data_IF_699300521282
#
_entry.id   IF_699300521282
#
_cell.length_a   1.000
_cell.length_b   1.000
_cell.length_c   1.000
_cell.angle_alpha   90.00
_cell.angle_beta   90.00
_cell.angle_gamma   90.00
#
_symmetry.space_group_name_H-M   'P 1'
#
loop_
_entity.id
_entity.type
_entity.pdbx_description
1 polymer ?
#
# COMPACT_ATOMS: atom_id res chain seq x y z
N UNK A 1 -8.61 25.16 2.21
CA UNK A 1 -10.10 24.98 2.37
C UNK A 1 -11.04 24.45 2.49
N UNK A 2 -12.36 24.38 3.35
CA UNK A 2 -12.82 23.41 3.90
C UNK A 2 -13.80 22.61 2.35
N UNK A 3 -13.85 23.09 1.45
CA UNK A 3 -14.15 22.47 0.16
C UNK A 3 -13.59 21.67 -0.16
N UNK A 4 -12.17 21.64 -0.03
CA UNK A 4 -11.11 20.93 -0.63
C UNK A 4 -11.25 19.61 0.44
N UNK A 5 -10.94 19.55 1.88
CA UNK A 5 -10.96 18.80 2.70
C UNK A 5 -12.00 18.08 2.56
N UNK A 6 -13.19 18.47 2.31
CA UNK A 6 -14.44 17.51 2.05
C UNK A 6 -14.59 16.98 0.83
N UNK A 7 -13.88 17.26 -0.29
CA UNK A 7 -13.39 16.61 -1.81
C UNK A 7 -12.63 15.36 -1.39
N UNK A 8 -11.61 15.93 -0.59
CA UNK A 8 -10.25 14.19 -0.05
C UNK A 8 -11.03 13.90 0.92
N UNK A 9 -12.10 13.71 1.57
CA UNK A 9 -13.01 12.85 2.09
C UNK A 9 -14.58 12.36 2.22
N UNK A 10 -14.34 12.57 0.29
CA UNK A 10 -15.73 12.34 0.40
C UNK A 10 -16.44 11.21 1.11
N UNK A 11 -15.58 9.70 0.55
CA UNK A 11 -16.05 8.56 0.68
C UNK A 11 -15.59 7.74 1.39
N UNK A 12 -14.70 9.21 2.89
CA UNK A 12 -14.41 8.35 4.28
C UNK A 12 -15.70 8.50 4.95
N UNK A 13 -16.03 7.21 5.94
CA UNK A 13 -16.61 7.06 6.74
C UNK A 13 -15.91 6.75 8.16
N UNK A 14 -16.05 7.57 9.43
CA UNK A 14 -15.85 7.20 10.49
C UNK A 14 -15.53 5.42 10.31
N UNK A 15 -16.52 4.66 10.50
CA UNK A 15 -16.09 3.34 9.82
C UNK A 15 -15.23 2.66 9.39
N UNK A 16 -15.41 3.05 8.01
CA UNK A 16 -13.78 3.11 7.31
C UNK A 16 -12.29 3.35 7.88
N UNK A 17 -12.29 4.71 8.82
CA UNK A 17 -11.25 5.45 9.26
C UNK A 17 -10.93 3.91 10.62
N UNK A 18 -11.93 3.88 11.44
CA UNK A 18 -11.59 2.90 12.65
C UNK A 18 -11.67 1.52 12.26
N UNK A 19 -11.64 0.99 11.07
CA UNK A 19 -11.37 -0.17 10.25
C UNK A 19 -9.80 0.09 9.72
N UNK A 20 -9.37 1.49 8.94
CA UNK A 20 -7.64 1.34 8.45
C UNK A 20 -7.22 1.90 9.26
N UNK A 21 -7.19 2.27 10.66
CA UNK A 21 -6.25 3.49 11.31
C UNK A 21 -5.31 1.69 12.25
N UNK A 22 -4.07 2.72 12.33
CA UNK A 22 -3.65 1.47 13.45
C UNK A 22 -4.25 1.03 14.40
N UNK A 23 -4.00 0.59 15.65
CA UNK A 23 -4.70 -0.14 16.82
C UNK A 23 -4.28 0.89 17.94
N UNK A 24 -3.06 1.32 17.58
CA UNK A 24 -2.27 2.71 18.19
C UNK A 24 -3.52 3.66 18.23
N UNK A 25 -3.94 4.34 16.66
CA UNK A 25 -4.74 5.36 17.01
C UNK A 25 -3.67 6.33 15.98
N UNK A 26 -2.51 5.59 16.42
CA UNK A 26 -1.62 7.18 15.92
C UNK A 26 -0.49 6.60 14.28
N UNK A 27 -0.72 7.32 13.70
CA UNK A 27 -0.58 7.42 12.14
C UNK A 27 1.21 8.17 12.26
N UNK A 28 1.97 7.40 11.65
CA UNK A 28 3.62 8.27 12.04
C UNK A 28 4.08 7.82 10.63
N UNK A 29 4.96 8.78 10.43
CA UNK A 29 5.66 9.01 8.91
C UNK A 29 6.60 7.84 8.97
N UNK A 30 7.31 7.21 9.99
CA UNK A 30 8.18 6.78 10.53
C UNK A 30 7.79 5.21 10.72
N UNK A 31 7.86 3.59 10.57
CA UNK A 31 7.48 3.04 11.41
C UNK A 31 8.71 3.02 12.52
N UNK A 32 7.53 2.75 14.06
CA UNK A 32 8.80 2.52 14.98
C UNK A 32 9.48 1.06 15.13
N UNK A 33 10.94 0.94 14.89
CA UNK A 33 10.97 -0.88 14.65
C UNK A 33 12.11 -1.05 16.21
N UNK A 34 11.10 -2.10 16.79
CA UNK A 34 11.69 -2.89 17.86
C UNK A 34 12.89 -4.05 17.70
N UNK A 35 13.73 -4.00 18.10
CA UNK A 35 14.65 -5.38 18.04
C UNK A 35 14.03 -6.69 18.46
N UNK A 36 14.27 -7.71 17.82
CA UNK A 36 13.53 -8.86 18.06
C UNK A 36 13.95 -9.53 19.58
N UNK A 37 15.11 -9.19 19.36
CA UNK A 37 15.71 -9.16 20.90
C UNK A 37 16.49 -8.12 21.25
N UNK A 38 16.12 -8.00 22.70
CA UNK A 38 15.98 -6.58 23.48
C UNK A 38 17.65 -6.25 23.48
N UNK A 39 18.69 -6.82 23.19
CA UNK A 39 20.18 -6.99 23.16
C UNK A 39 20.47 -6.17 24.34
N UNK A 40 19.83 -6.27 25.78
CA UNK A 40 20.37 -6.21 27.00
C UNK A 40 21.16 -6.99 28.07
N UNK A 41 21.19 -8.01 27.69
CA UNK A 41 21.95 -9.12 28.04
C UNK A 41 22.89 -10.23 27.22
N UNK A 42 23.35 -10.66 27.51
CA UNK A 42 24.61 -11.13 27.31
C UNK A 42 24.55 -12.81 26.13
N UNK A 43 22.59 -13.50 26.37
CA UNK A 43 22.44 -14.09 26.22
C UNK A 43 21.46 -13.60 25.04
N UNK A 44 21.41 -13.01 24.58
CA UNK A 44 20.34 -12.22 23.73
C UNK A 44 21.57 -12.25 22.93
N UNK A 45 22.91 -11.94 22.52
CA UNK A 45 23.99 -11.68 21.32
C UNK A 45 24.13 -12.71 21.17
N UNK A 46 24.25 -13.99 22.00
CA UNK A 46 24.21 -15.38 21.49
C UNK A 46 23.37 -16.12 20.33
N UNK A 47 22.00 -16.05 21.29
CA UNK A 47 20.70 -16.32 20.45
C UNK A 47 21.08 -15.48 19.09
N UNK A 48 21.39 -14.07 18.90
CA UNK A 48 21.40 -13.51 17.53
C UNK A 48 22.73 -14.04 16.70
N UNK A 49 23.29 -14.81 17.02
CA UNK A 49 24.94 -15.36 16.30
C UNK A 49 25.98 -14.46 15.76
N UNK A 50 25.67 -13.55 16.46
CA UNK A 50 26.81 -12.45 15.62
C UNK A 50 27.88 -12.84 16.25
N UNK A 51 29.36 -12.96 15.61
CA UNK A 51 30.68 -12.83 15.15
C UNK A 51 30.87 -11.93 16.33
N UNK A 52 32.37 -12.05 16.91
CA UNK A 52 33.14 -10.69 17.36
C UNK A 52 33.59 -9.44 16.71
N UNK A 53 33.56 -8.34 17.08
CA UNK A 53 32.77 -7.03 16.85
C UNK A 53 34.43 -7.09 15.48
N UNK A 54 35.00 -7.62 15.42
CA UNK A 54 36.88 -7.92 14.85
C UNK A 54 36.59 -8.39 13.47
N UNK A 55 35.84 -9.06 13.57
CA UNK A 55 35.65 -10.44 12.33
C UNK A 55 35.04 -9.74 10.90
N UNK A 56 36.04 -8.98 9.82
CA UNK A 56 35.01 -8.22 8.85
C UNK A 56 34.31 -9.23 7.97
N UNK A 57 33.53 -9.09 7.38
CA UNK A 57 32.24 -9.71 6.52
C UNK A 57 32.81 -9.98 5.35
N UNK A 58 33.04 -11.30 5.38
CA UNK A 58 33.79 -12.30 3.56
C UNK A 58 32.40 -11.44 2.60
N UNK A 59 31.53 -11.49 2.73
CA UNK A 59 30.61 -11.13 1.82
C UNK A 59 29.15 -9.98 2.06
N UNK A 60 28.48 -9.57 1.19
CA UNK A 60 27.24 -8.64 1.86
C UNK A 60 26.58 -9.42 2.37
N UNK A 61 25.95 -10.56 1.74
CA UNK A 61 25.08 -11.56 3.02
C UNK A 61 24.97 -12.36 4.02
N UNK A 62 26.40 -12.48 4.61
CA UNK A 62 27.14 -12.33 5.46
C UNK A 62 26.96 -11.48 6.85
N UNK A 63 27.24 -10.11 5.82
CA UNK A 63 27.29 -8.59 6.87
C UNK A 63 25.69 -8.49 6.63
N UNK A 64 24.70 -8.71 6.04
CA UNK A 64 23.30 -8.64 6.34
C UNK A 64 22.93 -9.47 7.47
N UNK A 65 23.21 -10.90 7.48
CA UNK A 65 23.05 -11.97 8.38
C UNK A 65 23.10 -11.67 9.53
N UNK A 66 24.28 -10.84 9.66
CA UNK A 66 24.64 -10.49 11.05
C UNK A 66 23.85 -8.82 11.40
N UNK A 67 23.32 -8.21 10.68
CA UNK A 67 22.37 -7.06 11.03
C UNK A 67 20.98 -7.69 12.72
N UNK A 68 21.57 -6.69 13.68
CA UNK A 68 20.00 -6.96 14.47
C UNK A 68 18.71 -7.10 13.68
N UNK A 69 17.69 -8.22 13.97
CA UNK A 69 16.85 -8.54 13.62
C UNK A 69 15.74 -7.17 13.93
N UNK A 70 15.05 -6.49 13.44
CA UNK A 70 14.07 -4.89 13.95
C UNK A 70 12.55 -5.90 13.44
N UNK A 71 11.83 -5.62 13.92
CA UNK A 71 10.21 -5.93 13.77
C UNK A 71 9.43 -4.33 13.86
N UNK A 72 8.41 -3.93 13.13
CA UNK A 72 8.05 -2.82 13.57
C UNK A 72 6.90 -3.05 14.78
N UNK A 73 6.70 -2.31 15.41
CA UNK A 73 6.16 -2.70 16.63
C UNK A 73 4.49 -2.83 16.53
N UNK A 74 4.44 -3.66 17.12
CA UNK A 74 2.88 -4.12 17.05
C UNK A 74 1.68 -3.16 17.18
N UNK A 75 0.55 -3.12 15.91
CA UNK A 75 -0.04 -2.07 16.85
C UNK A 75 -0.02 -0.81 15.96
N UNK A 76 1.06 -0.99 15.45
CA UNK A 76 1.37 0.60 15.10
C UNK A 76 1.00 0.84 13.04
N UNK A 77 0.83 -0.08 12.64
CA UNK A 77 0.76 -0.67 11.40
C UNK A 77 -0.74 -0.36 10.76
N UNK A 78 -0.82 0.77 9.51
CA UNK A 78 -1.86 0.76 8.93
C UNK A 78 -2.45 -0.27 8.42
N UNK A 79 -3.81 -0.62 8.73
CA UNK A 79 -4.73 -1.59 8.48
C UNK A 79 -4.69 -1.70 7.48
N UNK A 80 -4.23 -1.73 6.10
CA UNK A 80 -4.63 -2.15 4.46
C UNK A 80 -4.96 -2.94 3.33
N UNK A 81 -5.90 -3.57 3.48
CA UNK A 81 -5.79 -4.23 2.68
C UNK A 81 -4.87 -5.11 1.77
N UNK A 82 -4.76 -6.49 2.35
CA UNK A 82 -3.69 -7.09 1.21
C UNK A 82 -4.31 -7.33 -0.22
N UNK A 83 -2.99 -6.45 -1.01
CA UNK A 83 -3.81 -7.25 -2.58
C UNK A 83 -2.84 -8.06 -2.60
N UNK A 84 -3.88 -9.00 -3.35
CA UNK A 84 -2.97 -10.17 -4.28
C UNK A 84 -1.94 -9.87 -4.69
N UNK A 85 -0.77 -10.67 -4.47
CA UNK A 85 0.89 -10.97 -5.16
C UNK A 85 0.27 -11.51 -6.43
N UNK A 86 -0.25 -12.46 -6.61
CA UNK A 86 -0.49 -13.16 -7.49
C UNK A 86 -2.40 -12.74 -8.19
N UNK A 87 -2.00 -12.09 -8.71
CA UNK A 87 -3.53 -11.67 -9.96
C UNK A 87 -4.48 -12.70 -10.74
N UNK A 88 -3.62 -14.16 -10.68
CA UNK A 88 -4.25 -15.46 -11.66
C UNK A 88 -4.81 -16.17 -10.35
N UNK A 89 -5.40 -17.31 -10.78
CA UNK A 89 -6.11 -18.50 -9.96
C UNK A 89 -4.82 -20.03 -9.37
N UNK A 90 -4.70 -20.29 -8.93
CA UNK A 90 -3.67 -21.65 -8.36
C UNK A 90 -3.97 -22.81 -9.82
N UNK A 91 -3.10 -22.92 -10.03
CA UNK A 91 -3.32 -24.00 -11.56
C UNK A 91 -3.81 -23.34 -12.89
N UNK A 92 -3.39 -22.21 -13.10
CA UNK A 92 -3.83 -21.14 -13.91
C UNK A 92 -3.51 -21.80 -15.42
N UNK A 93 -3.50 -21.99 -16.49
CA UNK A 93 -2.94 -22.36 -17.72
C UNK A 93 -2.06 -21.05 -18.32
N UNK A 94 -1.12 -20.93 -19.48
CA UNK A 94 -0.21 -19.89 -19.36
C UNK A 94 -1.04 -18.81 -20.43
N UNK A 95 -1.83 -19.32 -20.99
CA UNK A 95 -2.89 -18.63 -21.71
C UNK A 95 -4.06 -17.60 -20.21
N UNK A 96 -4.09 -18.39 -19.59
CA UNK A 96 -4.81 -17.44 -18.53
C UNK A 96 -4.49 -16.85 -17.82
N UNK A 97 -2.85 -17.15 -17.08
CA UNK A 97 -2.34 -16.39 -16.18
C UNK A 97 -2.41 -14.68 -17.41
N UNK A 98 -1.82 -14.83 -18.55
CA UNK A 98 -1.71 -13.64 -19.22
C UNK A 98 -2.85 -12.90 -19.54
N UNK A 99 -3.81 -13.63 -19.59
CA UNK A 99 -5.25 -13.10 -19.33
C UNK A 99 -5.39 -12.26 -18.24
N UNK A 100 -5.22 -12.60 -17.08
CA UNK A 100 -5.45 -12.49 -15.70
C UNK A 100 -4.30 -10.78 -15.58
N UNK A 101 -2.89 -11.46 -16.18
CA UNK A 101 -1.90 -10.39 -15.81
C UNK A 101 -2.24 -9.29 -16.73
N UNK A 102 -3.09 -9.32 -17.91
CA UNK A 102 -3.23 -8.27 -19.01
C UNK A 102 -4.56 -7.38 -18.04
N UNK A 103 -5.58 -8.39 -17.93
CA UNK A 103 -7.18 -7.44 -17.03
C UNK A 103 -6.90 -7.64 -15.59
N UNK A 104 -6.58 -6.99 -14.75
CA UNK A 104 -6.80 -7.17 -13.18
C UNK A 104 -8.45 -7.01 -12.54
N UNK A 105 -9.60 -7.28 -13.63
CA UNK A 105 -10.50 -7.46 -12.93
C UNK A 105 -10.84 -8.75 -11.97
N UNK A 106 -9.82 -9.70 -12.61
CA UNK A 106 -10.27 -10.95 -11.18
C UNK A 106 -9.44 -10.32 -10.01
N UNK A 107 -8.70 -10.00 -10.09
CA UNK A 107 -7.76 -9.47 -8.73
C UNK A 107 -8.38 -8.58 -7.81
N UNK A 108 -9.30 -7.58 -8.88
CA UNK A 108 -10.32 -6.63 -8.18
C UNK A 108 -11.30 -7.24 -7.64
N UNK A 109 -12.45 -8.36 -8.21
CA UNK A 109 -13.06 -8.76 -7.61
C UNK A 109 -13.09 -9.82 -6.36
N UNK A 110 -12.18 -10.09 -5.69
CA UNK A 110 -11.12 -11.30 -4.79
C UNK A 110 -10.58 -10.01 -3.60
N UNK A 111 -10.34 -8.97 -4.26
CA UNK A 111 -10.00 -8.11 -3.07
C UNK A 111 -11.43 -7.39 -2.72
N UNK A 112 -12.40 -6.98 -3.38
CA UNK A 112 -13.71 -6.51 -3.01
C UNK A 112 -14.76 -8.04 -2.28
N UNK A 113 -14.36 -9.05 -2.54
CA UNK A 113 -15.51 -10.16 -1.78
C UNK A 113 -14.32 -10.39 -0.43
N UNK A 114 -12.94 -10.60 -0.86
CA UNK A 114 -12.46 -10.56 0.52
C UNK A 114 -12.16 -9.27 2.18
N UNK A 115 -11.91 -7.94 1.72
CA UNK A 115 -12.09 -7.27 2.22
C UNK A 115 -13.04 -5.86 2.56
N UNK A 116 -13.59 -6.19 1.12
CA UNK A 116 -15.14 -4.76 1.23
C UNK A 116 -16.46 -5.26 1.58
N UNK A 117 -16.80 -6.33 2.59
CA UNK A 117 -18.16 -6.66 2.83
C UNK A 117 -18.98 -6.62 1.36
N UNK A 118 -18.74 -7.17 0.25
CA UNK A 118 -19.36 -6.39 -0.98
C UNK A 118 -19.51 -5.61 -1.70
N UNK A 119 -19.21 -3.99 -0.81
CA UNK A 119 -19.28 -2.98 -0.98
C UNK A 119 -17.92 -2.45 -1.66
N UNK A 120 -18.01 -2.43 -2.92
CA UNK A 120 -17.02 -1.51 -3.48
C UNK A 120 -16.59 -0.29 -3.51
N UNK A 121 -17.51 0.92 -2.77
CA UNK A 121 -17.20 2.09 -2.62
C UNK A 121 -15.88 2.16 -1.30
N UNK A 122 -16.16 0.60 -0.46
CA UNK A 122 -14.95 1.14 1.11
C UNK A 122 -13.32 0.80 0.05
N UNK A 123 -13.64 0.51 -1.36
CA UNK A 123 -12.06 0.79 -1.98
C UNK A 123 -11.73 1.82 -2.28
N UNK A 124 -12.90 2.55 -2.30
CA UNK A 124 -12.40 4.03 -2.67
C UNK A 124 -12.24 5.34 -1.31
N UNK A 125 -12.81 4.67 -0.35
CA UNK A 125 -12.56 5.05 1.17
C UNK A 125 -11.27 4.94 1.24
N UNK A 126 -10.49 3.45 1.28
CA UNK A 126 -9.62 3.01 1.30
C UNK A 126 -8.26 3.82 0.50
N UNK A 127 -8.83 3.81 -0.60
CA UNK A 127 -7.88 4.70 -1.65
C UNK A 127 -7.82 6.34 -1.21
N UNK A 128 -8.80 6.88 -0.72
CA UNK A 128 -8.82 8.14 -0.02
C UNK A 128 -7.46 8.27 1.20
N UNK A 129 -8.21 7.40 2.08
CA UNK A 129 -7.56 7.02 3.41
C UNK A 129 -5.85 7.05 2.86
N UNK A 130 -4.79 6.16 1.97
CA UNK A 130 -3.96 6.37 1.88
C UNK A 130 -3.48 7.49 1.23
N UNK A 131 -4.12 8.13 0.39
CA UNK A 131 -4.34 9.65 -0.20
C UNK A 131 -3.59 10.33 0.92
N UNK A 132 -4.46 10.57 1.74
CA UNK A 132 -4.58 11.63 2.86
C UNK A 132 -3.19 11.39 4.15
N UNK A 133 -2.88 10.08 4.06
CA UNK A 133 -2.32 9.26 4.71
C UNK A 133 -0.33 9.66 4.29
N UNK A 134 -0.78 9.46 3.07
CA UNK A 134 0.57 10.01 2.57
C UNK A 134 0.72 11.62 2.31
N UNK A 135 -0.16 12.62 1.89
CA UNK A 135 -0.15 13.90 1.47
C UNK A 135 0.07 14.49 2.90
N UNK A 136 -0.62 14.15 3.95
CA UNK A 136 -0.13 14.68 5.71
C UNK A 136 0.76 13.70 6.36
N UNK A 137 0.09 12.73 6.42
CA UNK A 137 1.18 12.12 7.08
C UNK A 137 2.73 11.84 6.80
N UNK A 138 3.17 11.85 5.62
CA UNK A 138 4.13 11.34 4.67
C UNK A 138 4.69 10.31 4.68
N UNK A 139 3.80 9.39 4.97
CA UNK A 139 3.76 7.50 4.82
C UNK A 139 3.67 7.50 3.39
N UNK A 140 5.10 6.82 3.73
CA UNK A 140 5.29 5.97 2.64
C UNK A 140 4.79 4.94 1.98
N UNK A 141 4.26 4.08 2.85
CA UNK A 141 3.73 2.47 2.53
C UNK A 141 2.40 3.08 2.34
N UNK A 142 1.67 4.11 2.66
CA UNK A 142 0.56 4.85 1.96
C UNK A 142 0.15 5.28 0.70
N UNK A 143 1.58 5.96 0.27
CA UNK A 143 1.64 5.92 -0.95
C UNK A 143 2.03 5.07 -2.13
N UNK A 144 2.95 3.69 -1.74
CA UNK A 144 2.91 2.33 -2.03
C UNK A 144 1.47 1.95 -2.58
N UNK A 145 0.60 1.99 -1.24
CA UNK A 145 -0.79 1.02 -1.14
C UNK A 145 -1.90 1.94 -2.47
N UNK A 146 -1.94 3.45 -2.65
CA UNK A 146 -2.22 4.12 -2.89
C UNK A 146 -2.09 3.70 -4.52
N UNK A 147 -0.79 3.66 -4.88
CA UNK A 147 -0.45 3.71 -6.19
C UNK A 147 -0.42 2.03 -6.41
N UNK A 148 -0.85 0.77 -5.79
CA UNK A 148 -1.22 -0.44 -6.19
C UNK A 148 -2.76 -0.52 -6.49
N UNK A 149 -3.61 0.36 -5.62
CA UNK A 149 -5.19 0.04 -5.19
C UNK A 149 -5.23 0.91 -7.12
N UNK A 150 -4.90 1.84 -7.68
CA UNK A 150 -5.03 2.74 -8.79
C UNK A 150 -4.61 1.86 -10.11
N UNK A 151 -3.54 0.97 -9.69
CA UNK A 151 -3.22 0.15 -10.82
C UNK A 151 -4.40 -0.85 -10.92
N UNK A 152 -4.95 -1.51 -10.13
CA UNK A 152 -6.03 -2.57 -9.87
C UNK A 152 -7.35 -2.48 -10.73
N UNK A 153 -7.38 -0.80 -10.10
CA UNK A 153 -8.60 0.01 -10.44
C UNK A 153 -8.54 0.21 -12.01
N UNK A 154 -7.49 0.88 -13.09
CA UNK A 154 -7.33 1.69 -13.75
C UNK A 154 -7.21 -0.14 -14.93
N UNK A 155 -6.76 -0.99 -14.46
CA UNK A 155 -6.10 -1.95 -15.38
C UNK A 155 -7.33 -3.76 -15.36
N UNK A 156 -8.12 -2.82 -14.76
CA UNK A 156 -9.35 -4.07 -14.72
C UNK A 156 -10.69 -3.58 -15.54
N UNK A 157 -10.78 -3.98 -16.71
CA UNK A 157 -11.46 -3.38 -17.66
C UNK A 157 -12.97 -3.92 -17.96
N UNK A 158 -12.63 -4.89 -17.16
CA UNK A 158 -14.52 -6.05 -17.42
C UNK A 158 -15.03 -5.57 -15.98
N UNK A 159 -14.11 -5.32 -14.78
CA UNK A 159 -14.96 -4.58 -13.73
C UNK A 159 -15.67 -3.24 -14.26
N UNK A 160 -14.97 -2.12 -14.79
CA UNK A 160 -15.79 -1.46 -15.25
C UNK A 160 -17.07 -0.98 -15.46
N UNK A 161 -17.37 -2.08 -16.35
CA UNK A 161 -19.12 -2.26 -17.14
C UNK A 161 -19.74 -3.02 -15.51
N UNK A 162 -19.12 -3.72 -14.71
CA UNK A 162 -20.20 -4.21 -13.79
C UNK A 162 -19.98 -3.05 -12.64
N UNK A 163 -19.27 -2.61 -12.23
CA UNK A 163 -19.00 -1.07 -11.17
C UNK A 163 -19.46 0.13 -11.58
N UNK A 164 -20.07 0.40 -12.49
CA UNK A 164 -20.05 1.51 -12.82
C UNK A 164 -19.89 2.66 -11.79
N UNK A 165 -20.67 2.68 -10.82
CA UNK A 165 -21.33 3.81 -9.60
C UNK A 165 -19.50 4.07 -9.05
N UNK A 166 -18.73 2.89 -9.02
CA UNK A 166 -16.98 3.04 -8.47
C UNK A 166 -16.75 4.09 -9.28
N UNK A 167 -16.19 3.30 -10.40
CA UNK A 167 -15.84 4.35 -11.66
C UNK A 167 -15.69 5.47 -11.85
N UNK A 168 -17.31 6.40 -11.55
CA UNK A 168 -17.41 7.43 -11.74
C UNK A 168 -17.17 8.10 -10.51
N UNK A 169 -17.16 7.55 -9.38
CA UNK A 169 -16.63 8.34 -8.71
C UNK A 169 -15.84 8.06 -7.70
N UNK A 170 -14.35 7.31 -8.68
CA UNK A 170 -13.18 7.43 -9.01
C UNK A 170 -12.77 8.52 -9.81
N UNK A 171 -13.39 8.64 -10.94
CA UNK A 171 -12.94 9.97 -11.96
C UNK A 171 -12.81 11.29 -10.59
N UNK A 172 -13.92 11.17 -10.00
CA UNK A 172 -13.98 12.32 -9.52
C UNK A 172 -12.92 12.12 -8.13
N UNK A 173 -12.73 11.47 -7.49
CA UNK A 173 -11.61 11.44 -6.69
C UNK A 173 -10.51 11.33 -6.86
N UNK A 174 -10.26 11.11 -8.13
CA UNK A 174 -8.59 11.26 -8.80
C UNK A 174 -8.62 12.78 -9.75
N UNK A 175 -9.85 13.46 -9.83
CA UNK A 175 -9.40 14.98 -9.91
C UNK A 175 -9.06 15.71 -9.27
N UNK A 176 -9.82 15.60 -8.06
CA UNK A 176 -9.99 15.82 -6.40
C UNK A 176 -7.88 15.87 -5.90
N UNK A 177 -7.75 15.00 -5.96
CA UNK A 177 -6.21 14.11 -5.87
C UNK A 177 -5.08 14.76 -6.29
N UNK A 178 -5.46 14.82 -7.98
CA UNK A 178 -4.43 15.35 -8.33
C UNK A 178 -4.45 16.70 -8.96
N UNK A 179 -5.51 17.13 -8.14
CA UNK A 179 -5.10 18.80 -8.06
C UNK A 179 -4.44 19.46 -6.77
N UNK A 180 -4.13 18.36 -5.89
CA UNK A 180 -3.62 18.66 -4.53
C UNK A 180 -2.23 18.30 -4.72
N UNK A 181 -1.66 17.40 -5.94
CA UNK A 181 -0.14 17.10 -5.44
C UNK A 181 0.62 18.47 -5.72
N UNK A 182 1.40 18.33 -5.60
CA UNK A 182 2.23 19.74 -6.31
C UNK A 182 3.03 19.42 -7.13
N UNK A 183 3.72 20.04 -8.51
CA UNK A 183 4.08 20.03 -9.82
C UNK A 183 5.43 19.59 -9.59
N UNK A 184 6.13 19.81 -8.55
CA UNK A 184 7.86 19.34 -7.92
C UNK A 184 7.13 17.79 -7.24
N UNK A 185 6.13 16.75 -7.02
CA UNK A 185 6.22 16.05 -6.88
C UNK A 185 5.88 15.27 -7.59
N UNK A 186 5.81 15.01 -8.76
CA UNK A 186 6.28 14.80 -10.01
C UNK A 186 7.25 14.48 -10.19
N UNK A 187 8.00 15.41 -10.13
CA UNK A 187 9.66 15.30 -10.70
C UNK A 187 10.38 14.38 -10.19
N UNK A 188 9.82 14.46 -8.55
CA UNK A 188 11.11 14.13 -7.57
C UNK A 188 10.46 12.36 -7.71
N UNK A 189 9.09 11.94 -7.58
CA UNK A 189 9.16 10.43 -7.54
C UNK A 189 8.92 9.59 -9.03
N UNK A 190 9.04 10.36 -10.39
CA UNK A 190 9.09 10.30 -11.29
C UNK A 190 10.67 9.59 -12.19
N UNK A 191 11.35 10.51 -11.21
CA UNK A 191 13.13 10.15 -11.16
C UNK A 191 13.26 8.09 -11.42
N UNK A 192 12.37 7.75 -11.23
CA UNK A 192 12.24 6.94 -11.53
C UNK A 192 10.81 5.55 -11.79
N UNK A 193 10.39 6.14 -13.05
CA UNK A 193 8.74 5.39 -13.33
C UNK A 193 7.71 6.17 -13.10
N UNK A 194 7.26 7.47 -14.37
CA UNK A 194 5.68 7.34 -13.78
C UNK A 194 4.54 6.74 -14.06
N UNK A 195 4.18 6.18 -12.80
CA UNK A 195 3.59 5.06 -12.62
C UNK A 195 2.26 5.69 -12.93
N UNK A 196 1.50 6.72 -12.88
CA UNK A 196 0.51 7.29 -12.90
C UNK A 196 0.09 7.29 -14.87
N UNK A 197 1.39 8.01 -15.78
CA UNK A 197 1.35 7.94 -17.04
C UNK A 197 0.73 6.58 -17.94
N UNK A 198 1.71 5.39 -17.02
CA UNK A 198 1.59 4.26 -17.11
C UNK A 198 0.10 3.14 -17.29
N UNK A 199 -0.15 3.97 -16.11
CA UNK A 199 -1.98 3.48 -15.56
C UNK A 199 -2.79 4.70 -15.93
N UNK A 200 -2.78 5.75 -16.93
CA UNK A 200 -3.89 6.21 -17.63
C UNK A 200 -3.92 6.26 -19.04
N UNK A 201 -2.58 6.01 -19.00
CA UNK A 201 -2.34 6.07 -20.90
C UNK A 201 -3.30 4.50 -21.10
N UNK A 202 -4.62 4.86 -21.76
CA UNK A 202 -4.99 3.96 -22.93
C UNK A 202 -4.31 3.68 -24.33
#
# INVERSE_FOLDING_TARGET
SLKKWVSLSSCLSEAAVRRLQPESGHICAFSEVLPVAAGRHSRDRAEQRLPRFDAECRSYGEGLARLPRMEPRPGTRIRFTELPARVYPEGATPEEITRHSMDLSYALERVIEQRCAHRPLDLLAELQFAFICFLIGNVYDAFEHWKRLLNILCRSENAIGKYQDLYINLISVLYHQLNEIPADFFVDIVSQDNFLTSTLQV
#
